data_IF_595310199877
#
_entry.id   IF_595310199877
#
_cell.length_a   1.000
_cell.length_b   1.000
_cell.length_c   1.000
_cell.angle_alpha   90.00
_cell.angle_beta   90.00
_cell.angle_gamma   90.00
#
_symmetry.space_group_name_H-M   'P 1'
#
loop_
_entity.id
_entity.type
_entity.pdbx_description
1 polymer ?
#
# COMPACT_ATOMS: atom_id res chain seq x y z
N UNK A 1 -24.64 25.72 -38.45
CA UNK A 1 -23.85 24.41 -38.03
C UNK A 1 -23.78 24.53 -36.83
N UNK A 2 -24.09 23.66 -35.62
CA UNK A 2 -23.63 23.56 -34.69
C UNK A 2 -21.87 23.38 -34.29
N UNK A 3 -21.87 23.26 -33.55
CA UNK A 3 -20.25 22.83 -33.21
C UNK A 3 -19.46 21.27 -33.25
N UNK A 4 -20.62 20.09 -33.12
CA UNK A 4 -20.94 19.21 -33.27
C UNK A 4 -20.53 18.57 -35.13
N UNK A 5 -21.36 19.61 -35.71
CA UNK A 5 -21.86 19.41 -36.98
C UNK A 5 -19.67 20.10 -37.95
N UNK A 6 -19.37 21.07 -36.88
CA UNK A 6 -18.15 21.70 -38.04
C UNK A 6 -17.30 20.52 -37.18
N UNK A 7 -16.94 19.73 -36.39
CA UNK A 7 -16.33 18.88 -36.32
C UNK A 7 -16.51 17.55 -37.28
N UNK A 8 -17.62 16.97 -37.19
CA UNK A 8 -17.87 15.86 -37.96
C UNK A 8 -17.19 16.38 -39.56
N UNK A 9 -17.35 17.73 -39.87
CA UNK A 9 -17.02 17.71 -41.19
C UNK A 9 -15.27 18.55 -41.54
N UNK A 10 -14.53 18.75 -39.79
CA UNK A 10 -13.37 18.46 -40.10
C UNK A 10 -12.48 17.66 -40.31
N UNK A 11 -13.43 16.20 -39.50
CA UNK A 11 -12.72 15.24 -39.62
C UNK A 11 -12.74 14.02 -41.27
N UNK A 12 -14.04 14.65 -41.66
CA UNK A 12 -13.84 14.55 -43.02
C UNK A 12 -12.92 15.17 -44.20
N UNK A 13 -13.06 16.52 -43.59
CA UNK A 13 -11.30 17.37 -44.96
C UNK A 13 -10.38 16.52 -44.10
N UNK A 14 -9.93 16.90 -43.15
CA UNK A 14 -8.51 16.00 -42.56
C UNK A 14 -8.19 14.99 -43.44
N UNK A 15 -9.64 13.81 -43.55
CA UNK A 15 -9.41 12.66 -44.23
C UNK A 15 -8.81 12.49 -45.60
N UNK A 16 -9.03 13.60 -46.40
CA UNK A 16 -8.93 13.76 -47.53
C UNK A 16 -7.68 14.65 -47.79
N UNK A 17 -7.27 15.69 -47.16
CA UNK A 17 -6.21 16.70 -47.71
C UNK A 17 -5.13 15.99 -48.03
N UNK A 18 -4.78 16.72 -49.14
CA UNK A 18 -3.20 16.50 -49.99
C UNK A 18 -2.15 17.00 -49.12
N UNK A 19 -1.21 16.26 -48.85
CA UNK A 19 0.26 16.21 -48.11
C UNK A 19 1.05 17.81 -48.47
N UNK A 20 0.24 18.79 -49.16
CA UNK A 20 0.53 20.09 -49.42
C UNK A 20 0.34 20.87 -48.14
N UNK A 21 0.69 21.61 -47.57
CA UNK A 21 0.57 22.75 -46.55
C UNK A 21 1.10 24.01 -46.86
N UNK A 22 -0.29 24.60 -46.80
CA UNK A 22 -0.02 26.08 -46.83
C UNK A 22 1.36 26.71 -46.20
N UNK A 23 1.50 26.41 -44.56
CA UNK A 23 2.72 26.92 -44.23
C UNK A 23 2.74 25.78 -42.86
N UNK A 24 3.83 25.97 -41.93
CA UNK A 24 4.25 24.76 -40.98
C UNK A 24 4.84 25.99 -39.97
N UNK A 25 4.55 25.92 -38.70
CA UNK A 25 5.15 26.52 -37.32
C UNK A 25 5.81 25.54 -36.35
N UNK A 26 7.01 25.64 -36.00
CA UNK A 26 7.00 24.68 -34.35
C UNK A 26 6.77 25.62 -33.45
N UNK A 27 6.08 25.06 -32.57
CA UNK A 27 5.79 25.36 -31.50
C UNK A 27 6.58 25.09 -30.35
N UNK A 28 7.35 25.37 -29.59
CA UNK A 28 8.30 25.22 -28.28
C UNK A 28 7.70 25.51 -26.87
N UNK A 29 8.08 25.19 -26.00
CA UNK A 29 7.48 25.65 -24.31
C UNK A 29 7.96 26.68 -24.45
N UNK A 30 9.62 27.25 -24.69
CA UNK A 30 9.86 28.46 -24.81
C UNK A 30 9.40 29.75 -25.56
N UNK A 31 8.57 28.89 -26.58
CA UNK A 31 7.83 30.27 -27.71
C UNK A 31 6.45 30.12 -27.02
N UNK A 32 6.12 31.05 -26.07
CA UNK A 32 4.53 31.58 -26.04
C UNK A 32 3.51 31.45 -26.68
N UNK A 33 4.17 32.03 -27.42
CA UNK A 33 2.95 32.86 -28.90
C UNK A 33 4.12 32.23 -30.33
N UNK A 34 3.41 31.96 -31.52
CA UNK A 34 4.22 31.36 -32.88
C UNK A 34 2.97 32.20 -33.42
N UNK A 35 3.72 32.64 -34.68
CA UNK A 35 2.80 33.67 -36.05
C UNK A 35 3.01 32.85 -37.44
N UNK A 36 1.59 32.26 -37.78
CA UNK A 36 1.62 32.44 -39.59
C UNK A 36 0.94 33.40 -39.76
N UNK A 37 2.36 34.16 -40.92
CA UNK A 37 1.34 35.23 -41.66
C UNK A 37 0.98 34.84 -43.02
N UNK A 38 0.85 36.02 -43.97
CA UNK A 38 0.21 35.66 -45.15
C UNK A 38 -0.67 35.25 -45.24
N UNK A 39 -1.26 34.63 -44.64
CA UNK A 39 -2.65 33.68 -44.89
C UNK A 39 -3.77 34.86 -45.80
N UNK A 40 -4.25 34.29 -46.52
CA UNK A 40 -5.26 35.07 -47.24
C UNK A 40 -6.88 34.66 -46.50
N UNK A 41 -7.82 35.86 -46.62
CA UNK A 41 -8.87 35.18 -46.19
C UNK A 41 -9.33 34.19 -46.64
N UNK A 42 -9.95 32.90 -45.49
CA UNK A 42 -10.65 31.41 -46.01
C UNK A 42 -10.65 30.69 -44.78
N UNK A 43 -11.03 29.46 -45.06
CA UNK A 43 -11.37 28.69 -43.89
C UNK A 43 -10.23 28.05 -44.24
N UNK A 44 -9.31 27.40 -42.83
CA UNK A 44 -7.86 26.86 -42.71
C UNK A 44 -8.27 25.50 -42.10
N UNK A 45 -7.92 24.24 -42.32
CA UNK A 45 -7.33 23.21 -41.24
C UNK A 45 -6.36 23.42 -40.73
N UNK A 46 -5.82 24.02 -39.40
CA UNK A 46 -4.69 23.36 -38.41
C UNK A 46 -4.97 22.25 -37.60
N UNK A 47 -3.63 21.79 -37.95
CA UNK A 47 -3.75 20.48 -37.09
C UNK A 47 -1.91 20.24 -36.64
N UNK A 48 -1.78 19.40 -35.74
CA UNK A 48 -0.59 19.46 -35.10
C UNK A 48 -0.23 18.02 -36.11
N UNK A 49 1.51 17.66 -36.92
CA UNK A 49 2.02 17.41 -37.87
C UNK A 49 1.79 15.97 -36.96
N UNK A 50 1.53 14.54 -38.30
CA UNK A 50 1.89 13.18 -37.83
C UNK A 50 3.08 12.90 -36.99
N UNK A 51 2.94 12.11 -35.99
CA UNK A 51 4.31 12.08 -35.47
C UNK A 51 4.80 12.74 -34.48
N UNK A 52 4.56 13.63 -34.70
CA UNK A 52 5.05 15.04 -34.22
C UNK A 52 5.34 15.25 -32.61
N UNK A 53 4.35 14.53 -31.65
CA UNK A 53 3.93 14.42 -30.46
C UNK A 53 4.11 13.33 -30.17
N UNK A 54 4.99 13.71 -28.42
CA UNK A 54 5.25 12.39 -27.69
C UNK A 54 4.76 12.66 -26.07
N UNK A 55 4.94 11.29 -25.59
CA UNK A 55 4.55 11.09 -24.32
C UNK A 55 2.87 11.63 -23.54
N UNK A 56 2.83 12.44 -23.15
CA UNK A 56 1.62 12.65 -22.38
C UNK A 56 0.68 13.52 -23.19
N UNK A 57 1.11 13.90 -24.44
CA UNK A 57 0.40 15.05 -25.15
C UNK A 57 -0.86 14.26 -26.32
N UNK A 58 -1.84 15.18 -26.78
CA UNK A 58 -3.18 14.96 -27.48
C UNK A 58 -2.82 15.48 -28.52
N UNK A 59 -2.65 14.76 -30.09
CA UNK A 59 -2.92 15.87 -31.26
C UNK A 59 -4.23 16.71 -31.05
N UNK A 60 -4.47 18.16 -31.29
CA UNK A 60 -5.58 18.84 -32.15
C UNK A 60 -5.50 18.56 -33.38
N UNK A 61 -6.78 19.61 -33.78
CA UNK A 61 -7.61 19.95 -35.03
C UNK A 61 -8.24 20.74 -34.97
N UNK A 62 -8.33 22.26 -35.74
CA UNK A 62 -8.85 23.04 -35.56
C UNK A 62 -9.66 23.43 -37.53
N UNK A 63 -10.54 23.71 -37.69
CA UNK A 63 -10.95 24.31 -38.98
C UNK A 63 -11.69 25.77 -37.95
N UNK A 64 -10.72 26.78 -38.80
CA UNK A 64 -11.46 28.51 -38.57
C UNK A 64 -11.46 29.27 -39.99
N UNK A 65 -12.30 30.12 -39.75
CA UNK A 65 -12.25 30.77 -40.71
C UNK A 65 -11.52 32.31 -40.74
N UNK A 66 -10.56 32.23 -41.34
CA UNK A 66 -9.57 33.24 -41.08
C UNK A 66 -10.20 34.43 -41.56
N UNK A 67 -10.76 35.85 -41.61
CA UNK A 67 -10.85 36.95 -41.52
C UNK A 67 -10.19 38.27 -41.57
N UNK A 68 -9.78 38.10 -40.18
CA UNK A 68 -8.64 38.91 -39.94
C UNK A 68 -7.76 38.12 -38.55
N UNK A 69 -6.54 39.03 -38.19
CA UNK A 69 -5.66 38.48 -37.36
C UNK A 69 -6.70 37.81 -36.30
N UNK A 70 -6.10 36.17 -35.72
CA UNK A 70 -7.05 35.53 -35.36
C UNK A 70 -5.87 34.93 -34.31
N UNK A 71 -6.08 34.55 -32.75
CA UNK A 71 -5.09 33.94 -31.76
C UNK A 71 -5.99 32.68 -31.44
N UNK A 72 -5.51 31.36 -31.64
CA UNK A 72 -5.51 29.94 -31.19
C UNK A 72 -4.50 29.79 -30.28
N UNK A 73 -5.77 28.85 -29.36
CA UNK A 73 -4.98 28.52 -27.89
C UNK A 73 -5.88 26.98 -28.12
N UNK A 74 -4.27 26.00 -28.58
CA UNK A 74 -5.03 24.53 -28.80
C UNK A 74 -5.09 24.18 -27.16
N UNK A 75 -5.94 23.43 -26.83
CA UNK A 75 -6.37 22.63 -25.96
C UNK A 75 -6.09 21.28 -25.92
N UNK A 76 -5.02 20.59 -25.44
CA UNK A 76 -4.64 19.58 -25.43
C UNK A 76 -5.28 19.27 -23.97
N UNK A 77 -6.01 18.21 -24.15
CA UNK A 77 -7.09 17.73 -22.87
C UNK A 77 -6.72 15.78 -23.43
N UNK A 78 -5.94 15.59 -21.81
CA UNK A 78 -5.40 14.29 -21.82
C UNK A 78 -6.14 13.45 -20.71
N UNK A 79 -6.46 12.00 -20.75
CA UNK A 79 -6.58 11.79 -19.35
C UNK A 79 -5.89 11.93 -18.02
N UNK A 80 -6.37 11.70 -16.99
CA UNK A 80 -5.99 11.24 -15.57
C UNK A 80 -5.71 10.46 -14.83
N UNK A 81 -4.56 9.81 -14.41
CA UNK A 81 -4.61 8.58 -13.67
C UNK A 81 -4.97 9.02 -11.88
N UNK A 82 -5.30 8.50 -11.24
CA UNK A 82 -4.78 8.24 -9.75
C UNK A 82 -5.22 7.10 -9.07
N UNK A 83 -3.99 6.57 -8.24
CA UNK A 83 -4.09 5.31 -7.24
C UNK A 83 -4.05 5.79 -6.00
N UNK A 84 -4.79 4.85 -5.66
CA UNK A 84 -5.38 4.34 -4.40
C UNK A 84 -5.00 3.06 -3.66
N UNK A 85 -4.87 2.70 -2.28
CA UNK A 85 -5.20 1.51 -1.81
C UNK A 85 -5.89 2.04 -0.03
N UNK A 86 -6.51 0.81 0.41
CA UNK A 86 -6.90 1.03 1.60
C UNK A 86 -6.07 0.59 2.79
N UNK A 87 -6.07 1.00 4.18
CA UNK A 87 -5.56 0.24 4.99
C UNK A 87 -6.50 -0.32 5.94
N UNK A 88 -6.11 -1.26 6.80
CA UNK A 88 -6.96 -2.65 7.69
C UNK A 88 -6.35 -2.28 8.83
N UNK A 89 -6.46 -1.63 10.15
CA UNK A 89 -5.94 -2.32 11.13
C UNK A 89 -6.61 -3.35 11.68
N UNK A 90 -5.75 -4.45 11.78
CA UNK A 90 -6.35 -5.74 12.37
C UNK A 90 -6.40 -6.13 13.89
N UNK A 91 -6.11 -4.53 15.05
CA UNK A 91 -6.37 -4.67 16.24
C UNK A 91 -7.79 -3.89 16.46
N UNK A 92 -8.06 -2.79 15.67
CA UNK A 92 -9.00 -2.02 15.81
C UNK A 92 -10.45 -2.48 14.80
N UNK A 93 -9.83 -3.15 13.63
CA UNK A 93 -10.85 -3.30 12.61
C UNK A 93 -10.98 -2.64 11.92
N UNK A 94 -10.76 -1.55 11.72
CA UNK A 94 -11.25 0.06 11.31
C UNK A 94 -10.30 0.12 9.99
N UNK A 95 -11.45 0.14 8.86
CA UNK A 95 -10.48 0.21 7.86
C UNK A 95 -10.57 1.66 6.77
N UNK A 96 -9.79 2.30 6.48
CA UNK A 96 -9.52 3.87 6.27
C UNK A 96 -10.44 3.88 5.30
N UNK A 97 -10.57 5.33 3.98
CA UNK A 97 -10.88 5.71 2.98
C UNK A 97 -9.38 5.25 2.10
N UNK A 98 -9.97 5.45 1.03
CA UNK A 98 -9.00 5.49 -0.19
C UNK A 98 -7.81 6.79 -0.09
N UNK A 99 -6.27 5.85 0.11
CA UNK A 99 -5.41 6.78 0.95
C UNK A 99 -3.99 5.83 -0.26
N UNK A 100 -2.65 7.01 -0.20
CA UNK A 100 -1.84 6.64 -0.89
C UNK A 100 -0.25 6.13 -0.16
N UNK A 101 -1.02 5.57 0.76
CA UNK A 101 0.16 4.24 1.56
C UNK A 101 -0.67 3.72 2.82
N UNK A 102 -0.59 2.22 2.67
CA UNK A 102 -1.22 1.80 3.79
C UNK A 102 0.01 0.55 4.52
N UNK A 103 -0.59 0.01 5.66
CA UNK A 103 0.80 -0.94 6.58
C UNK A 103 -0.01 -2.30 6.45
N UNK A 104 0.53 -3.63 6.47
CA UNK A 104 -0.27 -4.91 6.80
C UNK A 104 0.82 -6.11 7.00
N UNK A 105 0.17 -6.69 7.24
CA UNK A 105 1.42 -8.18 7.83
C UNK A 105 1.37 -8.84 6.38
N UNK A 106 2.10 -9.71 6.22
CA UNK A 106 2.50 -10.84 4.95
C UNK A 106 1.58 -11.97 5.40
N UNK A 107 1.18 -11.71 3.73
CA UNK A 107 -0.26 -12.72 3.84
C UNK A 107 -2.04 -12.09 4.15
N UNK A 108 -1.53 -11.02 4.28
CA UNK A 108 -2.99 -10.26 4.16
C UNK A 108 -3.39 -9.91 2.71
N UNK A 109 -4.69 -9.63 2.41
CA UNK A 109 -5.15 -9.04 1.71
C UNK A 109 -5.75 -7.79 1.25
N UNK A 110 -4.52 -6.51 0.24
CA UNK A 110 -4.59 -5.55 0.47
C UNK A 110 -5.67 -5.14 -0.97
N UNK A 111 -6.52 -4.13 -1.21
CA UNK A 111 -7.58 -3.22 -1.94
C UNK A 111 -6.31 -2.09 -2.89
N UNK A 112 -6.73 -2.23 -3.85
CA UNK A 112 -5.82 -0.95 -4.69
C UNK A 112 -7.25 -0.12 -5.64
N UNK A 113 -7.45 0.72 -5.73
CA UNK A 113 -7.96 1.18 -6.66
C UNK A 113 -7.49 2.40 -7.98
N UNK A 114 -7.55 2.15 -8.59
CA UNK A 114 -7.06 3.37 -9.83
C UNK A 114 -8.56 3.68 -10.54
N UNK A 115 -8.32 5.24 -10.90
CA UNK A 115 -9.43 6.31 -11.19
C UNK A 115 -8.91 6.88 -12.52
N UNK A 116 -9.31 6.48 -13.69
CA UNK A 116 -9.01 7.07 -15.16
C UNK A 116 -10.09 8.50 -14.98
N UNK A 117 -9.33 9.55 -14.83
CA UNK A 117 -10.60 11.02 -15.49
C UNK A 117 -10.60 11.20 -16.75
N UNK A 118 -11.47 10.64 -17.78
CA UNK A 118 -11.16 10.88 -19.44
C UNK A 118 -11.40 12.49 -19.39
N UNK A 119 -10.55 12.64 -20.93
CA UNK A 119 -10.46 13.99 -21.30
C UNK A 119 -12.32 14.73 -21.44
N UNK A 120 -11.93 16.06 -21.65
CA UNK A 120 -13.28 16.85 -21.99
C UNK A 120 -13.82 16.78 -23.36
N UNK A 121 -12.77 15.87 -24.11
CA UNK A 121 -13.09 16.24 -25.44
C UNK A 121 -13.04 14.79 -26.02
N UNK A 122 -13.31 13.14 -25.08
CA UNK A 122 -12.84 12.35 -25.70
C UNK A 122 -14.30 11.76 -26.89
N UNK A 123 -15.72 12.28 -26.38
CA UNK A 123 -16.46 11.87 -27.69
C UNK A 123 -16.07 12.72 -29.15
N UNK A 124 -15.46 13.12 -28.97
CA UNK A 124 -14.54 13.92 -30.46
C UNK A 124 -13.65 13.00 -31.09
N UNK A 125 -13.58 11.46 -30.70
CA UNK A 125 -12.77 10.02 -31.43
C UNK A 125 -13.76 9.59 -32.00
N UNK A 126 -13.51 8.42 -32.79
CA UNK A 126 -14.24 7.57 -33.25
C UNK A 126 -14.54 6.23 -32.67
N UNK A 127 -13.21 6.13 -31.85
CA UNK A 127 -12.90 4.98 -31.12
C UNK A 127 -11.76 5.31 -30.10
N UNK A 128 -12.43 5.02 -28.31
CA UNK A 128 -10.93 5.74 -27.72
C UNK A 128 -10.12 4.75 -27.14
N UNK A 129 -9.21 4.10 -27.29
CA UNK A 129 -8.38 2.99 -26.29
C UNK A 129 -7.97 3.16 -25.29
N UNK A 130 -8.44 2.42 -24.20
CA UNK A 130 -7.78 3.11 -23.08
C UNK A 130 -7.25 1.71 -22.40
N UNK A 131 -6.04 1.75 -21.93
CA UNK A 131 -5.32 0.34 -21.10
C UNK A 131 -4.81 1.33 -19.40
N UNK A 132 -5.09 0.58 -18.65
CA UNK A 132 -4.42 0.82 -17.03
C UNK A 132 -2.92 -0.12 -17.81
N UNK A 133 -2.23 0.14 -17.23
CA UNK A 133 -0.57 -0.32 -17.27
C UNK A 133 -0.08 -0.29 -15.96
N UNK A 134 -0.12 -0.96 -15.03
CA UNK A 134 -0.21 -1.55 -13.24
C UNK A 134 1.36 -2.52 -13.14
N UNK A 135 2.12 -2.03 -12.28
CA UNK A 135 3.27 -2.86 -11.68
C UNK A 135 3.20 -2.65 -10.54
N UNK A 136 3.12 -3.72 -10.21
CA UNK A 136 3.45 -4.46 -8.67
C UNK A 136 4.51 -4.65 -8.30
N UNK A 137 4.93 -4.17 -6.51
CA UNK A 137 6.85 -5.01 -6.31
C UNK A 137 6.74 -6.51 -6.18
N UNK A 138 7.66 -7.12 -6.18
CA UNK A 138 7.78 -8.27 -5.80
C UNK A 138 7.01 -8.80 -4.53
N UNK A 139 7.02 -7.89 -3.91
CA UNK A 139 6.30 -8.38 -2.60
C UNK A 139 4.71 -8.63 -2.74
N UNK A 140 4.05 -7.81 -3.81
CA UNK A 140 2.62 -7.91 -3.94
C UNK A 140 2.22 -8.94 -5.47
N UNK A 141 1.48 -9.85 -4.80
CA UNK A 141 0.60 -10.89 -5.76
C UNK A 141 -0.87 -10.61 -5.95
N UNK A 142 -1.13 -10.17 -7.62
CA UNK A 142 -2.15 -10.20 -7.48
C UNK A 142 -3.09 -11.20 -7.55
N UNK A 143 -4.03 -10.69 -7.12
CA UNK A 143 -5.85 -11.74 -6.66
C UNK A 143 -6.42 -12.09 -8.00
N UNK A 144 -6.66 -12.67 -8.40
CA UNK A 144 -7.37 -13.57 -9.62
C UNK A 144 -8.70 -13.13 -9.43
N UNK A 145 -9.67 -13.10 -10.29
CA UNK A 145 -10.95 -12.73 -9.71
C UNK A 145 -11.68 -11.55 -9.27
N UNK A 146 -11.00 -10.75 -8.60
CA UNK A 146 -11.21 -10.08 -7.95
C UNK A 146 -11.43 -8.40 -8.56
N UNK A 147 -11.17 -8.71 -9.76
CA UNK A 147 -11.30 -7.18 -10.61
C UNK A 147 -12.55 -6.72 -10.94
N UNK A 148 -13.14 -5.45 -10.63
CA UNK A 148 -13.75 -5.00 -10.93
C UNK A 148 -13.81 -3.49 -11.71
N UNK A 149 -14.61 -3.61 -12.73
CA UNK A 149 -14.41 -1.95 -13.72
C UNK A 149 -16.02 -1.10 -13.42
N UNK A 150 -15.99 -0.05 -13.09
CA UNK A 150 -17.19 0.55 -13.15
C UNK A 150 -16.98 2.42 -13.83
N UNK A 151 -18.19 2.42 -14.52
CA UNK A 151 -18.25 3.97 -15.31
C UNK A 151 -19.33 4.96 -14.68
N UNK A 152 -19.26 5.21 -13.54
CA UNK A 152 -19.93 5.65 -12.45
C UNK A 152 -20.77 4.68 -11.79
N UNK A 153 -21.66 4.47 -11.64
CA UNK A 153 -22.41 2.98 -11.32
C UNK A 153 -22.56 1.81 -12.09
N UNK A 154 -21.87 2.05 -13.54
CA UNK A 154 -22.49 0.48 -14.35
C UNK A 154 -21.08 0.09 -14.24
N UNK A 155 -21.60 -1.40 -14.21
CA UNK A 155 -20.31 -2.36 -14.36
C UNK A 155 -20.10 -2.62 -16.09
N UNK A 156 -18.90 -2.44 -16.37
CA UNK A 156 -18.49 -2.55 -17.27
C UNK A 156 -17.14 -2.85 -17.10
N UNK A 157 -16.87 -4.22 -16.35
CA UNK A 157 -15.49 -5.15 -16.31
C UNK A 157 -15.62 -5.99 -17.66
N UNK A 158 -16.46 -5.95 -17.80
CA UNK A 158 -17.12 -7.00 -19.16
C UNK A 158 -16.16 -6.99 -20.42
N UNK A 159 -16.06 -5.07 -20.68
CA UNK A 159 -15.53 -4.71 -21.37
C UNK A 159 -13.74 -4.64 -21.71
N UNK A 160 -13.30 -4.74 -20.20
CA UNK A 160 -11.67 -4.95 -20.67
C UNK A 160 -11.31 -6.54 -20.17
N UNK A 161 -9.88 -6.54 -21.10
CA UNK A 161 -9.31 -7.64 -20.71
C UNK A 161 -8.47 -7.39 -19.79
N UNK A 162 -8.37 -8.40 -18.85
CA UNK A 162 -7.30 -8.25 -17.59
C UNK A 162 -5.93 -9.41 -18.37
N UNK A 163 -4.88 -8.82 -17.80
CA UNK A 163 -3.55 -9.56 -17.85
C UNK A 163 -3.05 -9.39 -16.76
N UNK A 164 -2.30 -10.89 -16.52
CA UNK A 164 -1.06 -10.54 -15.24
C UNK A 164 -0.21 -11.17 -15.68
N UNK A 165 1.22 -10.92 -15.52
CA UNK A 165 2.53 -11.51 -16.02
C UNK A 165 2.98 -11.73 -14.32
N UNK A 166 3.18 -12.60 -14.08
CA UNK A 166 3.73 -13.15 -12.51
C UNK A 166 5.14 -13.26 -12.10
N UNK A 167 5.94 -13.16 -13.49
CA UNK A 167 7.24 -12.80 -13.63
C UNK A 167 7.80 -11.17 -13.54
N UNK A 168 6.90 -10.38 -14.12
CA UNK A 168 7.59 -9.15 -14.19
C UNK A 168 6.58 -8.61 -13.61
N UNK A 169 5.30 -9.40 -12.72
CA UNK A 169 4.52 -8.33 -12.23
C UNK A 169 3.94 -7.19 -12.06
N UNK A 170 3.38 -7.57 -14.38
CA UNK A 170 3.14 -6.53 -14.61
C UNK A 170 1.68 -6.69 -14.83
N UNK A 171 0.30 -5.56 -14.33
CA UNK A 171 -1.29 -6.18 -14.55
C UNK A 171 -1.66 -5.46 -15.58
N UNK A 172 -2.17 -5.35 -16.48
CA UNK A 172 -3.09 -4.92 -17.55
C UNK A 172 -4.57 -4.82 -17.65
N UNK A 173 -5.36 -3.67 -18.19
CA UNK A 173 -6.67 -4.07 -17.75
C UNK A 173 -7.01 -2.81 -19.36
N UNK A 174 -7.43 -3.69 -20.19
CA UNK A 174 -7.30 -3.03 -21.72
C UNK A 174 -8.77 -3.04 -22.36
N UNK A 175 -9.25 -2.15 -22.71
CA UNK A 175 -10.40 -2.01 -23.32
C UNK A 175 -10.30 -1.09 -24.57
N UNK A 176 -10.04 -1.27 -26.02
CA UNK A 176 -10.08 -1.11 -27.38
C UNK A 176 -11.09 -0.34 -27.34
N UNK A 177 -12.09 0.17 -26.92
CA UNK A 177 -13.14 1.16 -27.44
C UNK A 177 -13.66 1.40 -26.17
N UNK A 178 -13.79 2.58 -25.59
CA UNK A 178 -14.23 2.92 -24.17
C UNK A 178 -16.57 3.89 -24.77
N UNK A 179 -15.72 3.73 -26.38
CA UNK A 179 -16.80 4.44 -26.65
C UNK A 179 -17.99 3.34 -27.40
N UNK A 180 -17.31 2.22 -27.23
CA UNK A 180 -18.58 1.53 -28.00
C UNK A 180 -19.94 1.39 -27.19
N UNK A 181 -20.52 0.69 -27.88
CA UNK A 181 -22.29 0.79 -27.57
C UNK A 181 -22.67 -0.20 -26.46
N UNK A 182 -23.05 0.03 -25.40
CA UNK A 182 -23.23 -1.01 -24.05
C UNK A 182 -22.12 -0.19 -23.11
N UNK A 183 -20.65 0.95 -23.60
CA UNK A 183 -20.21 1.27 -22.62
C UNK A 183 -20.03 2.76 -22.41
N UNK A 184 -20.08 3.30 -23.70
CA UNK A 184 -20.54 4.72 -24.10
C UNK A 184 -20.15 5.82 -23.15
N UNK A 185 -18.54 6.07 -22.79
CA UNK A 185 -18.15 7.13 -21.88
C UNK A 185 -18.27 8.21 -22.72
N UNK A 186 -18.19 9.33 -21.80
CA UNK A 186 -18.66 10.79 -21.83
C UNK A 186 -17.51 11.83 -21.89
N UNK A 187 -17.17 13.03 -22.50
CA UNK A 187 -16.62 13.61 -21.82
C UNK A 187 -16.32 13.86 -20.13
N UNK A 188 -15.29 13.67 -19.66
CA UNK A 188 -15.02 14.38 -18.74
C UNK A 188 -14.99 12.73 -17.02
N UNK A 189 -15.92 11.71 -17.89
CA UNK A 189 -16.44 10.84 -17.06
C UNK A 189 -15.28 9.80 -16.62
N UNK A 190 -15.39 9.48 -15.17
CA UNK A 190 -14.37 8.51 -14.42
C UNK A 190 -14.61 7.14 -14.66
N UNK A 191 -13.49 6.42 -15.08
CA UNK A 191 -13.70 4.80 -14.97
C UNK A 191 -12.87 4.37 -13.41
N UNK A 192 -13.34 3.73 -12.77
CA UNK A 192 -12.55 2.97 -12.02
C UNK A 192 -12.70 1.41 -11.63
N UNK A 193 -11.33 1.01 -11.82
CA UNK A 193 -10.94 -0.21 -11.47
C UNK A 193 -10.33 -0.47 -9.97
N UNK A 194 -11.48 -1.46 -9.73
CA UNK A 194 -10.93 -2.34 -7.85
C UNK A 194 -10.46 -3.59 -8.31
N UNK A 195 -9.57 -3.68 -7.39
CA UNK A 195 -8.27 -5.12 -7.24
C UNK A 195 -8.13 -5.71 -6.14
N UNK A 196 -7.11 -7.09 -5.82
CA UNK A 196 -7.01 -7.21 -4.65
C UNK A 196 -5.49 -7.82 -4.72
N UNK A 197 -4.48 -7.53 -4.01
CA UNK A 197 -2.99 -8.26 -3.93
C UNK A 197 -2.90 -8.38 -2.80
N UNK A 198 -2.53 -9.64 -2.81
CA UNK A 198 -1.52 -10.40 -1.60
C UNK A 198 -0.30 -9.66 -1.27
N UNK A 199 0.20 -8.99 0.00
CA UNK A 199 1.26 -9.12 0.56
C UNK A 199 2.07 -10.62 0.97
N UNK A 200 3.35 -10.54 0.39
CA UNK A 200 4.00 -11.49 -0.15
C UNK A 200 5.60 -12.30 0.93
N UNK A 201 5.80 -12.89 0.99
CA UNK A 201 7.40 -13.05 1.59
C UNK A 201 8.13 -12.69 0.78
N UNK A 202 8.41 -11.77 -0.03
CA UNK A 202 9.49 -11.09 -0.81
C UNK A 202 8.72 -9.64 -0.77
N UNK A 203 8.15 -9.15 0.51
CA UNK A 203 7.89 -7.82 0.53
C UNK A 203 8.99 -7.68 1.12
N UNK A 204 9.58 -5.69 1.12
CA UNK A 204 10.50 -5.31 1.54
C UNK A 204 10.05 -4.49 2.32
N UNK A 205 10.37 -4.54 4.04
CA UNK A 205 10.20 -4.35 5.64
C UNK A 205 10.97 -3.00 5.59
N UNK A 206 10.59 -2.51 5.74
CA UNK A 206 11.06 -0.64 6.44
C UNK A 206 10.81 0.42 5.34
N UNK A 207 11.10 1.18 5.33
CA UNK A 207 10.77 2.88 4.66
C UNK A 207 11.08 2.49 3.11
N UNK A 208 11.26 1.99 2.35
CA UNK A 208 11.15 1.56 1.21
C UNK A 208 10.02 0.64 0.78
N UNK A 209 9.66 0.00 1.31
CA UNK A 209 8.30 -0.56 1.03
C UNK A 209 8.01 -1.48 -0.10
N UNK A 210 6.53 -1.27 -0.32
CA UNK A 210 6.21 -2.51 -1.56
C UNK A 210 5.56 -1.30 -2.27
N UNK A 211 6.44 -0.64 -3.35
CA UNK A 211 5.11 0.20 -4.41
C UNK A 211 4.39 -0.72 -5.06
N UNK A 212 3.61 -0.02 -5.90
CA UNK A 212 2.52 -0.35 -6.71
C UNK A 212 2.37 0.84 -7.37
N UNK A 213 2.37 1.07 -8.58
CA UNK A 213 2.83 2.13 -9.61
C UNK A 213 1.65 1.74 -10.93
N UNK A 214 0.87 3.01 -11.48
CA UNK A 214 -0.27 3.25 -12.36
C UNK A 214 0.20 4.10 -13.29
N UNK A 215 0.05 3.76 -14.66
CA UNK A 215 0.02 4.64 -15.52
C UNK A 215 -0.98 4.37 -16.67
N UNK A 216 -1.79 5.10 -17.61
CA UNK A 216 -2.71 5.03 -18.50
C UNK A 216 -1.97 5.28 -20.10
N UNK A 217 -2.35 4.00 -20.83
CA UNK A 217 -1.76 4.80 -22.44
C UNK A 217 -3.15 4.52 -23.01
N UNK A 218 -3.45 5.78 -24.42
CA UNK A 218 -4.34 6.19 -24.11
C UNK A 218 -4.57 6.33 -25.58
N UNK A 219 -5.60 6.17 -26.80
CA UNK A 219 -5.98 6.82 -27.78
C UNK A 219 -5.42 8.37 -27.96
N UNK A 220 -4.49 8.80 -28.65
CA UNK A 220 -4.15 10.40 -28.91
C UNK A 220 -4.48 11.18 -29.70
N UNK A 221 -4.68 10.23 -30.85
CA UNK A 221 -4.79 11.50 -32.11
C UNK A 221 -6.19 11.17 -32.34
N UNK A 222 -7.21 12.17 -32.55
CA UNK A 222 -8.61 12.14 -32.64
C UNK A 222 -8.95 12.36 -34.29
N UNK A 223 -8.00 12.77 -34.99
CA UNK A 223 -8.02 13.29 -36.44
C UNK A 223 -7.75 11.84 -36.76
N UNK A 224 -7.13 10.19 -36.78
CA UNK A 224 -7.16 9.25 -36.92
C UNK A 224 -8.64 8.35 -36.84
N UNK A 225 -9.72 8.82 -35.76
CA UNK A 225 -10.53 8.26 -35.17
C UNK A 225 -9.92 7.68 -33.94
N UNK A 226 -8.83 7.87 -33.61
CA UNK A 226 -8.30 7.40 -32.20
C UNK A 226 -7.76 6.16 -32.55
N UNK A 227 -7.44 5.88 -33.80
CA UNK A 227 -6.58 4.54 -33.93
C UNK A 227 -5.05 5.22 -34.30
N UNK A 228 -4.24 4.58 -34.56
CA UNK A 228 -2.76 4.04 -34.66
C UNK A 228 -1.79 5.21 -33.27
N UNK A 229 -1.45 6.38 -33.14
CA UNK A 229 -0.50 6.88 -32.23
C UNK A 229 -1.37 7.03 -30.68
N UNK A 230 -0.42 6.28 -29.98
CA UNK A 230 -0.64 6.26 -28.31
C UNK A 230 0.03 7.81 -27.53
N UNK A 231 -0.76 8.01 -26.44
CA UNK A 231 0.12 8.86 -25.39
C UNK A 231 -0.01 7.49 -23.80
N UNK A 232 0.90 8.24 -23.35
CA UNK A 232 0.85 8.00 -22.08
C UNK A 232 0.72 8.96 -20.23
N UNK A 233 0.10 8.50 -19.71
CA UNK A 233 -0.11 9.77 -18.31
C UNK A 233 1.40 9.22 -17.38
N UNK A 234 1.79 10.64 -17.11
CA UNK A 234 2.76 9.94 -15.74
C UNK A 234 2.21 9.09 -14.84
N UNK A 235 3.20 8.39 -14.19
CA UNK A 235 3.18 7.06 -13.20
C UNK A 235 2.21 8.06 -12.28
N UNK A 236 1.40 7.48 -11.06
CA UNK A 236 1.03 7.65 -10.06
C UNK A 236 1.34 6.32 -8.81
N UNK A 237 1.75 6.67 -8.33
CA UNK A 237 2.23 5.24 -6.79
C UNK A 237 1.32 5.59 -5.79
N UNK A 238 0.99 4.08 -4.80
CA UNK A 238 1.03 4.27 -3.38
C UNK A 238 1.80 2.78 -3.55
N UNK A 239 2.16 3.49 -1.64
CA UNK A 239 3.04 2.14 -1.41
C UNK A 239 2.66 1.36 0.16
N UNK A 240 2.81 -0.02 0.08
CA UNK A 240 2.53 -1.22 1.10
C UNK A 240 3.88 -1.04 2.18
N UNK A 241 3.68 -0.58 3.30
CA UNK A 241 4.54 -1.13 4.05
C UNK A 241 4.11 -2.60 4.99
N UNK A 242 5.46 -2.35 5.94
CA UNK A 242 5.75 -3.70 7.08
C UNK A 242 6.66 -3.57 7.51
N UNK A 243 6.19 -4.23 8.71
CA UNK A 243 7.65 -4.12 9.72
C UNK A 243 8.33 -5.50 10.92
N UNK A 244 9.23 -5.27 11.50
CA UNK A 244 9.93 -6.53 11.99
C UNK A 244 9.85 -6.19 13.41
N UNK A 245 9.86 -7.17 14.75
CA UNK A 245 10.36 -6.87 15.83
C UNK A 245 11.52 -7.65 15.82
N UNK A 246 12.85 -7.14 16.98
CA UNK A 246 14.20 -7.61 17.03
C UNK A 246 14.20 -8.00 18.52
N UNK A 247 14.28 -9.30 18.89
CA UNK A 247 14.44 -9.47 20.39
C UNK A 247 16.01 -10.11 20.73
N UNK A 248 16.29 -9.52 21.68
CA UNK A 248 17.88 -9.77 21.50
C UNK A 248 17.90 -10.41 23.31
N UNK A 249 17.68 -11.76 23.08
CA UNK A 249 18.18 -13.05 24.50
C UNK A 249 19.26 -12.81 25.24
N UNK A 250 18.97 -11.87 26.63
CA UNK A 250 20.04 -11.97 26.96
C UNK A 250 20.05 -12.52 28.77
N UNK A 251 21.22 -12.46 29.56
CA UNK A 251 21.33 -12.54 30.86
C UNK A 251 20.75 -11.59 31.54
N UNK A 252 21.17 -11.89 32.74
CA UNK A 252 21.36 -10.42 34.03
C UNK A 252 21.99 -9.69 33.88
N UNK A 253 23.48 -9.79 33.03
CA UNK A 253 24.54 -9.22 32.73
C UNK A 253 24.64 -8.75 31.21
N UNK A 254 23.50 -8.71 30.34
CA UNK A 254 23.18 -8.43 29.57
C UNK A 254 24.05 -9.01 28.56
N UNK A 255 24.32 -9.92 28.94
CA UNK A 255 25.31 -11.23 27.80
C UNK A 255 24.12 -11.89 26.85
N UNK A 256 24.77 -12.13 25.85
CA UNK A 256 23.78 -13.25 24.80
C UNK A 256 23.43 -14.61 25.74
N UNK A 257 22.56 -15.20 25.54
CA UNK A 257 21.65 -15.86 26.15
C UNK A 257 20.85 -17.01 25.41
N UNK A 258 21.29 -18.08 25.07
CA UNK A 258 20.32 -19.40 24.37
C UNK A 258 19.22 -20.05 25.19
N UNK A 259 18.93 -21.07 24.53
CA UNK A 259 18.17 -22.26 24.83
C UNK A 259 16.68 -21.11 24.93
N UNK A 260 16.16 -19.91 25.01
CA UNK A 260 14.97 -19.68 24.71
C UNK A 260 14.24 -19.70 23.65
N UNK A 261 12.82 -20.29 23.43
CA UNK A 261 11.77 -19.95 22.55
C UNK A 261 11.07 -18.55 22.83
N UNK A 262 10.93 -18.03 21.71
CA UNK A 262 9.59 -17.54 21.66
C UNK A 262 8.49 -17.08 20.48
N UNK A 263 7.05 -16.77 21.31
CA UNK A 263 5.78 -16.68 20.42
C UNK A 263 5.52 -15.34 20.32
N UNK A 264 5.23 -14.29 19.19
CA UNK A 264 4.59 -13.34 18.95
C UNK A 264 3.54 -13.21 18.77
N UNK A 265 1.80 -12.70 19.61
CA UNK A 265 0.90 -12.81 19.30
C UNK A 265 0.29 -11.70 18.92
N UNK A 266 -0.47 -11.21 17.85
CA UNK A 266 -1.08 -9.91 17.17
C UNK A 266 -2.84 -10.10 17.71
N UNK A 267 -3.18 -9.09 18.28
CA UNK A 267 -4.51 -9.32 18.63
C UNK A 267 -5.52 -8.11 17.54
N UNK A 268 -6.25 -9.14 17.29
CA UNK A 268 -7.01 -9.15 16.50
C UNK A 268 -8.40 -9.07 16.86
N UNK A 269 -9.31 -8.03 16.14
CA UNK A 269 -10.60 -7.87 16.98
C UNK A 269 -11.53 -8.88 16.58
N UNK A 270 -12.05 -9.14 17.78
CA UNK A 270 -13.37 -9.91 17.67
C UNK A 270 -12.49 -11.65 17.40
N UNK A 271 -11.63 -12.11 17.33
CA UNK A 271 -10.88 -13.38 16.90
C UNK A 271 -10.25 -13.95 17.62
N UNK A 272 -9.16 -14.55 17.58
CA UNK A 272 -8.42 -15.42 18.39
C UNK A 272 -6.97 -14.50 18.18
N UNK A 273 -6.23 -14.81 18.87
CA UNK A 273 -4.73 -13.58 18.98
C UNK A 273 -4.09 -14.60 17.86
N UNK A 274 -3.64 -14.03 16.39
CA UNK A 274 -2.86 -14.59 15.67
C UNK A 274 -1.66 -14.86 16.09
N UNK A 275 -0.93 -16.55 15.81
CA UNK A 275 0.52 -16.23 16.36
C UNK A 275 1.72 -16.18 15.33
N UNK A 276 2.62 -15.90 15.75
CA UNK A 276 3.77 -15.67 14.66
C UNK A 276 4.77 -15.77 15.50
N UNK A 277 5.75 -16.82 14.72
CA UNK A 277 6.90 -17.97 14.74
C UNK A 277 7.96 -16.73 15.07
N UNK A 278 9.29 -16.88 15.46
CA UNK A 278 10.72 -15.93 15.11
C UNK A 278 11.20 -17.01 13.85
N UNK A 279 12.26 -16.04 13.61
CA UNK A 279 13.12 -16.66 12.52
C UNK A 279 14.87 -16.59 13.76
N UNK A 280 15.03 -17.65 14.37
CA UNK A 280 16.09 -17.79 15.64
C UNK A 280 17.31 -17.52 14.66
N UNK A 281 18.45 -16.57 15.46
CA UNK A 281 19.91 -16.12 14.63
C UNK A 281 20.47 -15.64 15.83
N UNK A 282 21.69 -15.41 15.29
CA UNK A 282 22.65 -15.12 16.27
C UNK A 282 23.85 -16.37 16.65
N UNK A 283 25.01 -15.97 17.10
CA UNK A 283 26.15 -16.94 17.64
C UNK A 283 25.50 -17.97 18.52
N UNK A 284 24.36 -17.68 19.51
CA UNK A 284 23.78 -18.49 20.50
C UNK A 284 22.57 -19.06 20.53
N UNK A 285 22.18 -18.49 19.47
CA UNK A 285 20.42 -18.17 19.12
C UNK A 285 20.13 -17.86 19.54
N UNK A 286 19.95 -16.53 20.02
CA UNK A 286 19.81 -15.45 21.04
C UNK A 286 19.08 -14.46 20.44
N UNK A 287 19.13 -14.32 18.88
CA UNK A 287 18.59 -13.08 18.13
C UNK A 287 16.99 -13.57 17.51
N UNK A 288 15.88 -13.03 17.90
CA UNK A 288 14.62 -13.56 17.58
C UNK A 288 13.92 -12.60 16.69
N UNK A 289 13.55 -12.97 15.75
CA UNK A 289 12.95 -12.03 14.48
C UNK A 289 11.49 -12.28 14.28
N UNK A 290 10.69 -11.41 14.11
CA UNK A 290 9.21 -11.59 13.78
C UNK A 290 9.05 -10.36 12.50
N UNK A 291 8.95 -11.00 11.31
CA UNK A 291 9.23 -10.11 10.46
C UNK A 291 7.65 -9.97 9.46
N UNK A 292 7.37 -8.99 9.09
CA UNK A 292 5.51 -8.92 7.83
C UNK A 292 4.84 -8.74 9.08
N UNK A 293 4.94 -7.55 9.77
CA UNK A 293 4.08 -7.21 10.89
C UNK A 293 3.40 -5.95 10.45
N UNK A 294 2.29 -5.77 10.46
CA UNK A 294 1.32 -4.28 10.42
C UNK A 294 1.48 -3.62 11.76
N UNK A 295 1.56 -2.40 12.21
CA UNK A 295 0.51 -2.01 13.58
C UNK A 295 -0.70 -2.63 13.62
N UNK A 296 -0.60 -1.91 15.36
CA UNK A 296 -1.29 -2.69 16.54
C UNK A 296 -0.49 -3.08 17.49
N UNK A 297 -1.78 -4.06 18.04
CA UNK A 297 -0.67 -4.32 19.94
C UNK A 297 -0.80 -5.55 19.53
N UNK A 298 0.21 -5.97 20.40
CA UNK A 298 1.23 -7.67 20.05
C UNK A 298 1.19 -7.91 21.61
N UNK A 299 1.75 -9.06 22.10
CA UNK A 299 2.30 -9.58 23.16
C UNK A 299 2.94 -10.90 22.75
N UNK A 300 4.47 -10.87 23.36
CA UNK A 300 5.52 -11.66 23.26
C UNK A 300 5.34 -12.78 24.33
N UNK A 301 5.51 -13.61 24.20
CA UNK A 301 5.57 -14.69 25.40
C UNK A 301 7.17 -15.44 25.21
N UNK A 302 7.24 -15.79 26.12
CA UNK A 302 9.06 -16.89 26.10
C UNK A 302 8.25 -18.41 26.45
N UNK A 303 7.94 -18.94 25.13
CA UNK A 303 7.61 -20.17 25.01
C UNK A 303 8.14 -21.35 25.93
N UNK A 304 9.58 -21.09 25.96
CA UNK A 304 10.85 -21.80 26.31
C UNK A 304 11.51 -20.96 27.27
N UNK A 305 12.23 -21.29 28.64
CA UNK A 305 13.01 -20.54 29.45
C UNK A 305 14.12 -21.27 29.22
N UNK A 306 15.48 -20.86 29.02
CA UNK A 306 16.56 -21.58 29.62
C UNK A 306 17.30 -22.25 30.67
N UNK A 307 17.50 -23.29 30.91
CA UNK A 307 17.74 -23.80 32.31
C UNK A 307 18.66 -23.33 33.13
N UNK A 308 17.62 -22.49 34.41
CA UNK A 308 18.33 -22.11 35.80
C UNK A 308 18.31 -20.91 35.78
N UNK A 309 17.38 -20.33 34.69
CA UNK A 309 16.38 -18.97 34.67
C UNK A 309 14.66 -18.98 34.93
N UNK A 310 14.51 -17.80 35.08
CA UNK A 310 13.14 -17.43 35.48
C UNK A 310 12.53 -16.68 34.19
N UNK A 311 11.16 -17.76 33.94
CA UNK A 311 10.87 -17.23 32.98
C UNK A 311 10.06 -15.84 32.44
N UNK A 312 10.61 -14.80 31.45
CA UNK A 312 10.33 -13.87 31.20
C UNK A 312 8.70 -13.56 31.58
N UNK A 313 8.28 -12.33 32.24
CA UNK A 313 6.95 -12.47 32.20
C UNK A 313 6.36 -11.48 30.56
N UNK A 314 5.02 -12.07 30.28
CA UNK A 314 4.48 -11.78 29.08
C UNK A 314 4.58 -9.69 28.88
N UNK A 315 5.04 -9.79 27.52
CA UNK A 315 5.76 -8.50 27.07
C UNK A 315 4.48 -7.97 26.27
N UNK A 316 3.33 -7.56 26.91
CA UNK A 316 2.43 -6.61 25.83
C UNK A 316 3.67 -5.00 25.14
N UNK A 317 2.55 -4.69 23.80
CA UNK A 317 3.53 -3.44 22.91
C UNK A 317 2.74 -3.22 22.20
N UNK A 318 2.55 -1.56 21.66
CA UNK A 318 2.15 -1.57 20.25
C UNK A 318 3.13 -1.12 19.03
N UNK A 319 3.11 -1.30 18.10
CA UNK A 319 3.68 -0.81 17.04
C UNK A 319 2.59 0.16 16.64
N UNK A 320 2.95 1.17 16.51
CA UNK A 320 2.71 2.22 15.33
C UNK A 320 3.44 3.16 14.72
N UNK A 321 2.82 3.05 13.69
CA UNK A 321 3.54 3.37 12.26
C UNK A 321 2.45 4.92 11.71
N UNK A 322 3.34 5.89 11.59
CA UNK A 322 2.35 7.15 10.63
C UNK A 322 3.27 7.48 9.02
N UNK A 323 2.63 7.59 8.35
CA UNK A 323 2.90 6.94 6.83
C UNK A 323 2.43 8.81 6.27
N UNK A 324 2.36 8.58 4.82
CA UNK A 324 1.87 9.77 4.01
C UNK A 324 0.32 8.90 3.50
N UNK A 325 -0.72 9.45 3.73
CA UNK A 325 -2.27 9.58 3.37
C UNK A 325 -2.51 10.13 2.02
N UNK A 326 -1.98 11.30 2.10
CA UNK A 326 -2.04 12.43 0.65
C UNK A 326 -0.78 12.60 0.56
N UNK A 327 -0.32 12.38 -0.67
CA UNK A 327 1.35 12.62 -1.76
C UNK A 327 1.09 11.84 -2.63
N UNK A 328 1.73 12.45 -3.87
CA UNK A 328 2.46 11.78 -5.11
C UNK A 328 3.42 11.23 -5.33
N UNK A 329 4.60 10.79 -4.06
CA UNK A 329 5.46 10.43 -3.28
C UNK A 329 5.63 10.01 -1.82
N UNK A 330 4.41 9.09 -1.63
CA UNK A 330 4.20 8.37 0.05
C UNK A 330 5.57 7.79 0.68
N UNK A 331 5.81 7.86 1.96
CA UNK A 331 6.80 7.72 2.39
C UNK A 331 6.23 7.26 4.08
N UNK A 332 6.89 6.36 4.47
CA UNK A 332 7.23 6.43 5.94
C UNK A 332 7.92 7.60 6.71
N UNK A 333 6.60 7.95 7.64
CA UNK A 333 7.07 9.08 8.49
C UNK A 333 7.69 8.90 9.59
N UNK A 334 7.27 8.27 10.35
CA UNK A 334 7.77 7.56 11.47
C UNK A 334 7.23 6.13 12.53
N UNK A 335 8.00 5.58 13.02
CA UNK A 335 7.49 4.29 13.28
C UNK A 335 8.12 4.04 14.88
N UNK A 336 7.12 3.93 15.63
CA UNK A 336 7.61 3.65 17.29
C UNK A 336 6.76 2.51 17.58
N UNK A 337 7.47 1.95 18.65
CA UNK A 337 6.95 1.08 19.61
C UNK A 337 6.77 1.20 20.86
N UNK A 338 5.77 1.15 21.58
CA UNK A 338 5.24 1.66 22.79
C UNK A 338 4.95 0.36 23.83
N UNK A 339 5.36 0.68 25.19
CA UNK A 339 5.60 -0.73 25.74
C UNK A 339 3.86 -0.36 26.77
N UNK A 340 3.45 -1.78 26.86
CA UNK A 340 2.36 -1.66 27.48
C UNK A 340 2.43 -2.38 28.74
N UNK A 341 3.28 -3.50 28.66
CA UNK A 341 3.25 -4.29 30.02
C UNK A 341 4.94 -4.94 29.92
N UNK A 342 5.69 -5.29 30.82
CA UNK A 342 7.04 -6.06 30.79
C UNK A 342 8.12 -4.97 31.04
N UNK A 343 9.23 -5.09 30.95
CA UNK A 343 10.50 -4.62 31.41
C UNK A 343 11.03 -4.49 30.09
N UNK A 344 11.00 -3.76 29.32
CA UNK A 344 11.62 -3.61 27.84
C UNK A 344 11.33 -2.02 26.94
N UNK A 345 12.19 -1.49 26.56
CA UNK A 345 12.36 -0.17 25.59
C UNK A 345 12.74 -0.74 24.06
N UNK A 346 11.86 -0.30 23.76
CA UNK A 346 12.04 -0.80 21.96
C UNK A 346 12.49 0.63 21.44
N UNK A 347 13.35 0.27 20.27
CA UNK A 347 14.14 1.13 19.56
C UNK A 347 13.95 0.89 18.75
N UNK A 348 13.13 2.13 17.76
CA UNK A 348 13.09 1.74 16.46
C UNK A 348 14.08 2.31 15.33
N UNK A 349 13.82 1.64 14.64
CA UNK A 349 14.89 2.07 13.08
C UNK A 349 13.78 1.94 11.89
N UNK A 350 13.61 3.25 11.47
CA UNK A 350 12.70 3.78 10.47
C UNK A 350 13.05 3.00 8.76
N UNK A 351 14.50 3.30 9.17
CA UNK A 351 14.83 2.78 7.66
C UNK A 351 14.58 0.76 7.49
N UNK A 352 14.90 0.46 8.55
CA UNK A 352 14.86 -1.00 8.58
C UNK A 352 13.56 -1.82 9.07
N UNK A 353 12.77 -0.72 9.26
CA UNK A 353 11.36 -0.92 9.40
C UNK A 353 11.69 -1.91 10.98
N UNK A 354 12.16 -1.51 11.97
CA UNK A 354 12.65 -2.42 13.22
C UNK A 354 12.69 -1.73 14.47
N UNK A 355 11.74 -2.44 15.12
CA UNK A 355 11.52 -2.58 16.68
C UNK A 355 12.58 -3.89 17.59
N UNK A 356 12.97 -3.10 18.13
CA UNK A 356 14.40 -3.75 18.90
C UNK A 356 14.29 -3.66 20.42
N UNK A 357 14.56 -4.71 21.29
CA UNK A 357 14.67 -4.62 22.32
C UNK A 357 15.34 -5.83 22.89
N UNK A 358 16.31 -5.72 24.04
CA UNK A 358 16.54 -6.78 24.88
C UNK A 358 15.36 -6.98 25.31
N UNK A 359 15.63 -8.78 25.99
CA UNK A 359 14.65 -9.37 26.51
C UNK A 359 15.44 -10.41 27.81
N UNK A 360 15.79 -9.54 29.32
CA UNK A 360 17.09 -10.59 30.10
C UNK A 360 16.05 -11.43 31.52
N UNK A 361 16.30 -12.66 31.06
CA UNK A 361 15.91 -13.81 32.12
C UNK A 361 16.99 -13.16 33.73
N UNK A 362 16.67 -13.42 34.31
CA UNK A 362 17.51 -13.69 35.50
C UNK A 362 17.28 -15.06 36.07
N UNK A 363 18.84 -15.29 36.68
CA UNK A 363 18.70 -16.80 37.68
C UNK A 363 17.84 -16.71 38.65
N UNK A 364 17.17 -17.68 38.99
CA UNK A 364 16.38 -17.78 40.28
C UNK A 364 17.16 -18.22 41.25
N UNK A 365 17.07 -18.00 42.37
CA UNK A 365 17.44 -18.84 43.22
C UNK A 365 16.00 -19.82 43.88
N UNK A 366 16.63 -20.93 43.06
CA UNK A 366 15.50 -22.10 43.02
C UNK A 366 14.88 -21.84 44.41
N UNK A 367 14.06 -21.10 44.65
CA UNK A 367 13.27 -21.06 46.05
C UNK A 367 12.96 -22.48 46.66
N UNK A 368 12.99 -23.50 47.57
CA UNK A 368 13.00 -24.82 47.75
C UNK A 368 11.58 -24.83 47.10
N UNK A 369 11.36 -25.65 46.59
CA UNK A 369 9.52 -25.84 46.73
C UNK A 369 8.90 -26.04 47.79
N UNK A 370 8.31 -24.77 48.25
CA UNK A 370 7.99 -24.79 49.87
C UNK A 370 6.94 -25.74 49.90
N UNK A 371 6.54 -27.17 48.94
CA UNK A 371 5.37 -28.16 49.03
C UNK A 371 6.60 -29.76 49.60
N UNK A 372 7.84 -29.51 49.65
CA UNK A 372 8.28 -30.91 50.59
C UNK A 372 8.30 -30.79 52.65
N UNK A 373 9.48 -31.38 52.68
CA UNK A 373 9.62 -31.58 53.75
C UNK A 373 9.14 -30.64 55.00
N UNK A 374 9.43 -29.26 54.66
CA UNK A 374 9.73 -27.72 55.83
C UNK A 374 8.67 -27.45 55.66
N UNK A 375 7.78 -27.82 54.97
CA UNK A 375 6.41 -27.53 55.23
C UNK A 375 5.47 -28.40 56.37
N UNK A 376 5.86 -29.42 56.12
CA UNK A 376 5.92 -30.30 57.68
C UNK A 376 6.16 -30.63 58.67
N UNK A 377 7.87 -30.00 58.49
CA UNK A 377 8.68 -29.51 59.97
C UNK A 377 8.12 -28.25 60.79
N UNK A 378 7.99 -27.77 59.93
CA UNK A 378 6.77 -26.15 60.58
C UNK A 378 5.74 -26.37 60.93
N UNK A 379 4.62 -27.10 60.40
CA UNK A 379 3.45 -27.50 61.43
C UNK A 379 3.44 -28.80 62.03
N UNK A 380 4.59 -29.60 61.85
CA UNK A 380 4.82 -30.59 63.15
C UNK A 380 5.46 -29.72 64.44
N UNK A 381 6.27 -28.87 64.10
CA UNK A 381 6.86 -27.90 65.36
C UNK A 381 5.92 -26.89 65.67
N UNK A 382 4.72 -26.03 64.91
CA UNK A 382 3.79 -25.27 65.28
C UNK A 382 3.03 -26.36 65.99
N UNK A 383 1.94 -27.54 65.69
CA UNK A 383 1.59 -28.75 66.83
C UNK A 383 2.20 -28.69 67.71
N UNK A 384 3.82 -28.64 67.82
CA UNK A 384 4.26 -29.29 69.22
C UNK A 384 3.97 -28.46 70.22
N UNK A 385 4.30 -26.78 69.75
CA UNK A 385 4.10 -25.51 70.61
C UNK A 385 2.63 -25.42 70.89
N UNK A 386 1.49 -25.62 70.30
CA UNK A 386 0.24 -25.40 70.87
C UNK A 386 -0.05 -26.47 71.94
N UNK A 387 0.13 -27.80 71.75
CA UNK A 387 -0.20 -28.88 72.19
C UNK A 387 1.28 -28.58 73.57
N UNK A 388 2.38 -28.02 73.56
CA UNK A 388 3.06 -27.94 74.97
C UNK A 388 2.31 -26.15 75.58
N UNK A 389 1.91 -25.73 74.42
CA UNK A 389 1.55 -23.98 75.37
C UNK A 389 0.11 -24.51 76.28
N UNK A 390 -0.66 -25.77 75.11
CA UNK A 390 -2.14 -25.69 76.12
C UNK A 390 -1.38 -26.66 77.14
N UNK A 391 -0.58 -27.75 77.77
CA UNK A 391 -0.59 -28.32 78.93
C UNK A 391 0.06 -27.49 79.88
N UNK A 392 1.09 -26.44 79.44
CA UNK A 392 1.46 -25.17 80.25
C UNK A 392 0.60 -24.09 80.75
N UNK A 393 -0.67 -24.18 80.07
CA UNK A 393 -1.43 -23.30 80.35
C UNK A 393 -2.60 -24.12 81.52
N UNK A 394 -3.00 -25.35 81.40
CA UNK A 394 -3.89 -26.31 81.99
C UNK A 394 -2.99 -26.43 83.41
N UNK A 395 -1.74 -26.98 83.11
CA UNK A 395 -0.95 -27.17 84.46
C UNK A 395 -1.17 -26.11 85.63
N UNK A 396 -0.54 -24.79 85.16
CA UNK A 396 -0.69 -23.68 85.57
C UNK A 396 -1.98 -23.31 86.28
N UNK A 397 -3.31 -23.74 85.91
CA UNK A 397 -4.27 -23.57 86.20
C UNK A 397 -4.73 -24.49 87.32
N UNK A 398 -4.21 -25.63 87.78
CA UNK A 398 -4.48 -26.51 88.70
C UNK A 398 -3.23 -26.45 89.57
N UNK A 399 -2.84 -25.51 89.82
CA UNK A 399 -1.54 -25.27 90.94
C UNK A 399 -1.99 -24.20 91.41
N UNK A 400 -3.62 -23.36 91.52
CA UNK A 400 -3.84 -22.64 92.22
C UNK A 400 -5.01 -23.03 92.76
#
# INVERSE_FOLDING_TARGET
MNSSDIKAEAQKIASVLSTTVAGSVSVTQDNAKTEITGLEPGYYLIKDKDSSLKGDEAYTEYILNIVADTTITPKTDVPSVEKKVKDTNDTTGDTTEWQDSADYDIGDVVPFQLTATLPANVESYKSYYLKFDDTLSQGLDFNEGTVTVKLGDKDVTSFFKTNYDAASKKLTFTCDNILAKGFEAKNGDTIVVEYKATLNENAVIGSEGNPNKVKLEFSNNPNNGGEGDKGETPEDTVIVFTYKVVINKVDENNKALDGAEFTLYKKIKGEADKEIKAVISGDKNDVFTFSGLDDGDYVLKETKTPDSYNTAKDIAFTITADHSIVSDAPELKSLSGDKVTGNITLKADKAEGSLSTPVQNFKGSVLPSTGGAGRVAIYVIGAILVVGGGIVLVTKKRVK
#
